data_IF_915760787837
#
_entry.id   IF_915760787837
#
_cell.length_a   1.000
_cell.length_b   1.000
_cell.length_c   1.000
_cell.angle_alpha   90.00
_cell.angle_beta   90.00
_cell.angle_gamma   90.00
#
_symmetry.space_group_name_H-M   'P 1'
#
loop_
_entity.id
_entity.type
_entity.pdbx_description
1 polymer ?
#
# COMPACT_ATOMS: atom_id res chain seq x y z
N UNK A 1 -41.98 0.44 -36.19
CA UNK A 1 -42.47 -1.04 -36.08
C UNK A 1 -41.93 -1.58 -35.53
N UNK A 2 -41.44 -2.27 -34.23
CA UNK A 2 -40.46 -3.63 -33.60
C UNK A 2 -39.45 -3.18 -33.78
N UNK A 3 -39.15 -3.94 -32.27
CA UNK A 3 -37.83 -3.80 -31.36
C UNK A 3 -36.83 -5.35 -31.30
N UNK A 4 -36.04 -5.62 -31.29
CA UNK A 4 -35.54 -6.98 -30.47
C UNK A 4 -33.83 -6.07 -30.46
N UNK A 5 -33.50 -5.89 -29.28
CA UNK A 5 -33.19 -6.38 -28.12
C UNK A 5 -31.96 -7.65 -28.15
N UNK A 6 -31.01 -7.52 -27.83
CA UNK A 6 -30.59 -8.64 -26.62
C UNK A 6 -29.22 -7.86 -26.00
N UNK A 7 -29.18 -8.18 -24.67
CA UNK A 7 -28.60 -7.95 -23.55
C UNK A 7 -27.03 -9.05 -23.74
N UNK A 8 -26.05 -8.96 -22.85
CA UNK A 8 -25.33 -9.60 -22.03
C UNK A 8 -24.87 -10.29 -22.61
N UNK A 9 -23.06 -10.01 -22.45
CA UNK A 9 -21.71 -10.77 -22.19
C UNK A 9 -21.65 -11.05 -21.03
N UNK A 10 -22.52 -12.32 -20.97
CA UNK A 10 -21.83 -13.03 -19.35
C UNK A 10 -20.27 -13.68 -19.32
N UNK A 11 -20.01 -13.40 -18.45
CA UNK A 11 -18.57 -14.03 -17.73
C UNK A 11 -18.44 -15.52 -17.86
N UNK A 12 -17.49 -15.87 -18.89
CA UNK A 12 -16.71 -17.36 -18.71
C UNK A 12 -15.57 -17.31 -19.75
N UNK A 13 -14.59 -17.18 -20.04
CA UNK A 13 -13.28 -17.59 -20.75
C UNK A 13 -11.99 -17.57 -20.22
N UNK A 14 -11.67 -18.15 -19.05
CA UNK A 14 -10.34 -18.16 -18.54
C UNK A 14 -10.17 -19.43 -17.89
N UNK A 15 -10.59 -20.63 -18.33
CA UNK A 15 -10.18 -21.74 -17.74
C UNK A 15 -10.35 -22.44 -19.11
N UNK A 16 -9.66 -22.44 -20.11
CA UNK A 16 -9.45 -23.62 -21.14
C UNK A 16 -7.73 -23.34 -22.14
N UNK A 17 -6.98 -22.77 -21.53
CA UNK A 17 -5.87 -22.90 -22.57
C UNK A 17 -4.63 -23.73 -21.37
N UNK A 18 -5.45 -24.47 -20.59
CA UNK A 18 -3.99 -25.25 -19.73
C UNK A 18 -4.51 -26.94 -19.88
N UNK A 19 -5.18 -27.27 -20.56
CA UNK A 19 -5.37 -28.65 -20.79
C UNK A 19 -4.86 -29.06 -22.52
N UNK A 20 -4.35 -27.87 -23.08
CA UNK A 20 -3.81 -28.46 -24.32
C UNK A 20 -2.39 -28.42 -24.55
N UNK A 21 -1.66 -28.03 -23.55
CA UNK A 21 -0.02 -28.35 -23.29
C UNK A 21 -0.05 -29.83 -22.98
N UNK A 22 -0.69 -30.24 -22.09
CA UNK A 22 -0.39 -31.34 -21.29
C UNK A 22 -0.67 -32.71 -22.17
N UNK A 23 -1.57 -32.67 -23.27
CA UNK A 23 -1.64 -33.73 -24.24
C UNK A 23 -0.61 -33.76 -25.35
N UNK A 24 0.18 -32.43 -25.62
CA UNK A 24 1.42 -32.33 -26.42
C UNK A 24 2.39 -33.33 -26.19
N UNK A 25 2.95 -33.31 -24.91
CA UNK A 25 3.80 -33.56 -24.24
C UNK A 25 3.72 -35.07 -23.94
N UNK A 26 2.69 -35.43 -24.03
CA UNK A 26 2.33 -36.89 -23.57
C UNK A 26 2.71 -37.98 -25.01
N UNK A 27 2.22 -37.19 -25.86
CA UNK A 27 2.68 -37.79 -27.30
C UNK A 27 4.09 -38.19 -28.07
N UNK A 28 5.35 -37.79 -27.23
CA UNK A 28 6.63 -37.80 -26.97
C UNK A 28 6.88 -39.11 -26.00
N UNK A 29 6.24 -39.14 -25.27
CA UNK A 29 6.83 -40.61 -24.34
C UNK A 29 5.82 -41.90 -24.00
N UNK A 30 6.13 -42.59 -24.62
CA UNK A 30 5.41 -44.22 -24.56
C UNK A 30 4.73 -44.51 -22.86
N UNK A 31 4.41 -43.25 -22.01
CA UNK A 31 4.08 -43.72 -20.54
C UNK A 31 2.84 -45.06 -20.85
N UNK A 32 3.31 -45.93 -19.97
CA UNK A 32 2.26 -46.96 -20.35
C UNK A 32 0.88 -46.36 -19.20
N UNK A 33 -0.30 -46.78 -19.97
CA UNK A 33 -1.66 -46.52 -19.27
C UNK A 33 -1.61 -46.49 -17.86
N UNK A 34 -1.14 -47.67 -17.05
CA UNK A 34 -1.20 -47.62 -15.72
C UNK A 34 -0.49 -46.69 -14.91
N UNK A 35 0.64 -46.02 -15.31
CA UNK A 35 1.28 -44.70 -14.47
C UNK A 35 0.62 -43.67 -14.40
N UNK A 36 -0.30 -43.41 -15.57
CA UNK A 36 -1.58 -42.27 -16.39
C UNK A 36 -2.32 -42.18 -15.02
N UNK A 37 -2.73 -43.71 -14.61
CA UNK A 37 -3.75 -43.72 -13.08
C UNK A 37 -3.02 -43.72 -12.16
N UNK A 38 -1.75 -44.03 -12.16
CA UNK A 38 -1.21 -43.74 -10.67
C UNK A 38 -1.30 -42.44 -10.40
N UNK A 39 -0.47 -41.75 -11.19
CA UNK A 39 -0.14 -40.36 -10.99
C UNK A 39 -1.93 -39.29 -10.77
N UNK A 40 -2.52 -40.09 -11.42
CA UNK A 40 -4.19 -38.92 -11.09
C UNK A 40 -4.53 -39.71 -9.86
N UNK A 41 -4.26 -40.91 -9.29
CA UNK A 41 -4.80 -41.10 -8.10
C UNK A 41 -3.91 -40.65 -6.50
N UNK A 42 -2.32 -40.35 -7.20
CA UNK A 42 -1.31 -39.73 -6.52
C UNK A 42 -1.47 -38.08 -6.42
N UNK A 43 -2.28 -37.14 -7.40
CA UNK A 43 -2.97 -35.82 -7.30
C UNK A 43 -4.31 -35.86 -6.15
N UNK A 44 -5.19 -37.18 -5.83
CA UNK A 44 -6.18 -36.90 -5.21
C UNK A 44 -6.09 -37.53 -4.05
N UNK A 45 -4.98 -38.11 -3.39
CA UNK A 45 -4.21 -38.94 -2.27
C UNK A 45 -3.78 -38.40 -1.61
N UNK A 46 -3.43 -36.79 -1.78
CA UNK A 46 -2.73 -35.70 -1.26
C UNK A 46 -4.04 -35.24 -0.22
N UNK A 47 -3.83 -35.55 0.97
CA UNK A 47 -4.92 -34.70 1.92
C UNK A 47 -5.05 -33.03 1.86
N UNK A 48 -5.74 -32.23 1.24
CA UNK A 48 -5.60 -30.99 1.07
C UNK A 48 -5.68 -30.16 2.78
N UNK A 49 -3.71 -30.35 2.86
CA UNK A 49 -3.74 -29.64 3.92
C UNK A 49 -4.02 -27.70 3.79
N UNK A 50 -5.11 -28.04 3.86
CA UNK A 50 -5.89 -26.69 4.16
C UNK A 50 -4.50 -26.27 5.10
N UNK A 51 -3.35 -25.16 4.35
CA UNK A 51 -3.00 -24.56 4.68
C UNK A 51 -4.01 -23.63 5.51
N UNK A 52 -4.10 -23.12 6.87
CA UNK A 52 -4.41 -21.55 6.92
C UNK A 52 -3.81 -20.90 6.83
N UNK A 53 -3.55 -20.62 5.52
CA UNK A 53 -3.18 -19.10 4.92
C UNK A 53 -3.26 -18.06 5.24
N UNK A 54 -2.86 -17.54 5.80
CA UNK A 54 -2.96 -15.78 5.61
C UNK A 54 -4.12 -15.61 4.74
N UNK A 55 -5.35 -15.17 4.80
CA UNK A 55 -6.01 -14.61 3.58
C UNK A 55 -5.37 -13.81 2.55
N UNK A 56 -5.24 -13.85 1.74
CA UNK A 56 -5.12 -12.72 1.02
C UNK A 56 -6.06 -12.12 0.41
N UNK A 57 -6.18 -11.26 1.09
CA UNK A 57 -6.97 -9.96 1.19
C UNK A 57 -6.90 -9.83 -0.70
N UNK A 58 -8.42 -10.41 -1.29
CA UNK A 58 -7.70 -10.42 -2.77
C UNK A 58 -8.73 -9.07 -3.36
N UNK A 59 -8.80 -8.21 -2.18
CA UNK A 59 -9.72 -6.90 -2.54
C UNK A 59 -8.95 -5.29 -2.98
N UNK A 60 -9.13 -4.38 -2.99
CA UNK A 60 -8.46 -3.34 -3.44
C UNK A 60 -7.80 -2.83 -1.45
N UNK A 61 -6.77 -1.89 -1.65
CA UNK A 61 -6.25 -1.56 -0.82
C UNK A 61 -7.54 -0.42 0.50
N UNK A 62 -7.29 -0.50 1.07
CA UNK A 62 -8.55 0.44 2.42
C UNK A 62 -7.63 0.87 3.49
N UNK A 63 -7.89 2.19 3.93
CA UNK A 63 -7.78 2.64 5.07
C UNK A 63 -7.43 2.11 6.69
N UNK A 64 -8.59 0.71 6.14
CA UNK A 64 -8.49 0.10 7.42
C UNK A 64 -7.73 -1.27 7.50
N UNK A 65 -6.81 -1.69 6.45
CA UNK A 65 -6.03 -2.23 6.14
C UNK A 65 -4.48 -2.20 7.07
N UNK A 66 -4.63 -2.05 8.57
CA UNK A 66 -4.04 -1.36 9.60
C UNK A 66 -2.71 -2.75 10.03
N UNK A 67 -1.60 -2.34 9.86
CA UNK A 67 -0.22 -3.61 9.69
C UNK A 67 -0.40 -4.47 8.77
N UNK A 68 -0.74 -3.48 7.54
CA UNK A 68 -0.27 -3.69 6.43
C UNK A 68 1.01 -4.95 5.79
N UNK A 69 0.85 -5.76 5.55
CA UNK A 69 2.13 -7.11 5.74
C UNK A 69 2.65 -6.51 3.67
N UNK A 70 3.85 -7.25 3.71
CA UNK A 70 4.47 -6.79 2.51
C UNK A 70 3.46 -7.58 1.42
N UNK A 71 3.38 -8.94 1.81
CA UNK A 71 2.06 -9.77 0.89
C UNK A 71 1.52 -9.15 0.89
N UNK A 72 0.35 -8.39 1.74
CA UNK A 72 -0.75 -8.19 1.06
C UNK A 72 -0.48 -6.24 0.38
N UNK A 73 0.22 -6.10 0.43
CA UNK A 73 1.07 -4.49 -0.11
C UNK A 73 1.30 -5.03 -1.48
N UNK A 74 1.54 -5.93 -2.09
CA UNK A 74 2.15 -6.70 -3.20
C UNK A 74 1.01 -7.07 -4.22
N UNK A 75 0.12 -7.74 -3.14
CA UNK A 75 -0.92 -8.08 -3.98
C UNK A 75 -1.36 -6.88 -3.88
N UNK A 76 -1.82 -5.84 -3.36
CA UNK A 76 -2.71 -4.59 -4.11
C UNK A 76 -1.80 -4.02 -4.92
N UNK A 77 -0.78 -3.82 -4.86
CA UNK A 77 -0.11 -3.16 -5.92
C UNK A 77 0.23 -4.27 -7.59
N UNK A 78 0.02 -5.50 -7.46
CA UNK A 78 0.21 -6.16 -8.59
C UNK A 78 -1.21 -5.86 -9.27
N UNK A 79 -2.07 -4.92 -9.11
CA UNK A 79 -3.05 -4.50 -9.90
C UNK A 79 -2.58 -3.94 -11.66
N UNK A 80 -3.19 -4.71 -12.72
CA UNK A 80 -3.41 -3.96 -13.49
C UNK A 80 -4.05 -2.43 -14.04
N UNK A 81 -4.55 -2.15 -13.10
CA UNK A 81 -5.29 -0.86 -12.65
C UNK A 81 -4.22 0.17 -12.67
N UNK A 82 -3.72 1.27 -13.31
CA UNK A 82 -2.91 2.24 -12.67
C UNK A 82 -3.54 3.18 -11.55
N UNK A 83 -5.05 3.10 -11.35
CA UNK A 83 -5.66 3.84 -10.52
C UNK A 83 -4.83 2.92 -8.88
N UNK A 84 -5.11 1.85 -9.13
CA UNK A 84 -5.29 0.81 -7.71
C UNK A 84 -4.10 0.78 -7.65
N UNK A 85 -2.82 0.73 -8.52
CA UNK A 85 -1.26 1.40 -7.92
C UNK A 85 -0.88 2.23 -7.86
N UNK A 86 -1.75 3.00 -7.98
CA UNK A 86 -1.48 4.80 -7.73
C UNK A 86 -2.23 5.05 -6.11
N UNK A 87 -3.30 4.33 -5.73
CA UNK A 87 -3.55 4.03 -4.39
C UNK A 87 -3.15 2.99 -3.34
N UNK A 88 -2.50 2.52 -4.19
CA UNK A 88 -1.49 1.76 -2.66
C UNK A 88 -0.22 2.31 -2.83
N UNK A 89 0.33 3.36 -3.70
CA UNK A 89 1.66 4.11 -3.48
C UNK A 89 1.33 5.04 -2.80
N UNK A 90 0.02 5.68 -2.56
CA UNK A 90 -0.47 6.42 -1.50
C UNK A 90 0.39 5.80 -0.02
N UNK A 91 0.04 4.55 0.05
CA UNK A 91 0.77 3.90 1.62
C UNK A 91 2.08 4.53 1.71
N UNK A 92 2.90 4.20 0.48
CA UNK A 92 4.42 4.22 0.35
C UNK A 92 4.46 5.97 0.65
N UNK A 93 3.57 7.30 0.13
CA UNK A 93 4.08 8.49 -0.18
C UNK A 93 3.71 8.79 1.62
N UNK A 94 2.63 8.15 2.28
CA UNK A 94 2.78 8.22 4.17
C UNK A 94 3.49 7.82 4.69
N UNK A 95 4.35 6.71 4.41
CA UNK A 95 5.43 6.12 5.15
C UNK A 95 6.86 7.01 4.92
N UNK A 96 6.65 7.53 3.70
CA UNK A 96 7.65 8.19 3.28
C UNK A 96 7.64 9.82 3.65
N UNK A 97 6.95 10.40 4.22
CA UNK A 97 5.87 11.89 4.76
C UNK A 97 6.92 11.59 6.11
N UNK A 98 5.87 10.55 6.80
CA UNK A 98 6.13 10.21 8.15
C UNK A 98 7.86 10.33 8.81
N UNK A 99 8.56 9.71 8.19
CA UNK A 99 9.85 9.23 8.43
C UNK A 99 11.20 9.87 7.32
N UNK A 100 10.63 11.28 6.77
CA UNK A 100 11.71 11.81 5.63
C UNK A 100 11.85 12.74 6.89
N UNK A 101 12.98 13.35 6.38
CA UNK A 101 14.10 14.16 7.58
C UNK A 101 14.48 13.59 8.93
N UNK A 102 14.12 12.24 9.14
CA UNK A 102 14.19 11.71 10.08
C UNK A 102 15.12 10.64 10.12
N UNK A 103 14.50 9.71 9.36
CA UNK A 103 15.35 8.67 9.12
C UNK A 103 16.25 8.28 8.35
N UNK A 104 15.49 8.93 7.19
CA UNK A 104 15.73 9.14 6.03
C UNK A 104 15.60 10.69 4.99
N UNK A 105 16.77 11.09 4.35
CA UNK A 105 16.61 12.64 3.60
C UNK A 105 16.64 12.47 2.11
N UNK A 106 15.67 12.93 1.35
CA UNK A 106 15.51 13.06 -0.07
C UNK A 106 15.00 14.00 -0.56
N UNK A 107 13.68 13.95 -0.31
CA UNK A 107 13.23 15.43 -0.46
C UNK A 107 13.45 15.98 -1.17
N UNK A 108 13.29 16.91 -2.58
CA UNK A 108 13.66 18.25 -3.22
C UNK A 108 14.95 17.37 -3.91
N UNK A 109 15.97 16.70 -4.02
CA UNK A 109 17.03 16.02 -4.10
C UNK A 109 16.68 14.70 -4.99
N UNK A 110 15.61 13.90 -4.71
CA UNK A 110 15.09 12.55 -5.58
C UNK A 110 13.55 12.81 -5.89
N UNK A 111 13.30 12.14 -6.81
CA UNK A 111 11.89 12.28 -7.86
C UNK A 111 11.18 11.31 -7.09
N UNK A 112 9.77 11.08 -6.87
CA UNK A 112 8.61 10.26 -6.25
C UNK A 112 9.02 9.07 -7.21
N UNK A 113 9.27 8.73 -8.32
CA UNK A 113 9.57 7.75 -9.36
C UNK A 113 10.85 7.06 -8.82
N UNK A 114 11.72 7.65 -8.32
CA UNK A 114 12.74 7.31 -7.75
C UNK A 114 12.52 6.63 -6.78
N UNK A 115 11.83 7.19 -5.61
CA UNK A 115 11.81 6.57 -4.69
C UNK A 115 10.55 5.55 -4.68
N UNK A 116 9.67 5.31 -5.15
CA UNK A 116 8.95 4.43 -5.59
C UNK A 116 9.15 2.78 -6.04
N UNK A 117 10.35 3.59 -7.16
CA UNK A 117 10.99 2.17 -7.47
C UNK A 117 12.35 1.48 -7.17
N UNK A 118 12.91 2.51 -6.06
CA UNK A 118 13.69 1.92 -4.67
C UNK A 118 12.99 1.02 -3.91
N UNK A 119 12.17 1.46 -3.05
CA UNK A 119 11.18 0.70 -3.07
C UNK A 119 10.95 -0.82 -3.16
N UNK A 120 10.33 -0.45 -4.30
CA UNK A 120 9.63 -1.85 -5.31
C UNK A 120 10.77 -2.60 -5.11
N UNK A 121 12.16 -2.18 -5.82
CA UNK A 121 12.95 -3.11 -5.94
C UNK A 121 14.00 -3.82 -4.60
N UNK A 122 13.59 -3.34 -3.63
CA UNK A 122 13.72 -3.33 -1.98
C UNK A 122 12.79 -4.34 -1.72
N UNK A 123 11.60 -4.55 -2.01
CA UNK A 123 10.75 -5.39 -1.90
C UNK A 123 10.93 -6.78 -2.60
N UNK A 124 11.09 -6.56 -3.81
CA UNK A 124 11.48 -7.98 -4.39
C UNK A 124 12.63 -8.92 -3.73
N UNK A 125 13.58 -7.97 -3.71
CA UNK A 125 14.82 -8.93 -2.93
C UNK A 125 14.35 -9.55 -1.32
N UNK A 126 13.72 -9.19 -0.53
CA UNK A 126 13.39 -9.14 0.78
C UNK A 126 11.68 -9.80 0.83
N UNK A 127 10.86 -9.37 0.36
CA UNK A 127 9.37 -10.18 0.47
C UNK A 127 9.64 -11.22 0.91
N UNK A 128 10.64 -12.57 0.12
CA UNK A 128 10.49 -13.65 0.24
C UNK A 128 10.99 -14.37 1.59
N UNK A 129 11.58 -13.24 1.60
CA UNK A 129 12.54 -14.08 3.21
C UNK A 129 11.30 -13.94 4.32
N UNK A 130 10.59 -12.25 4.19
CA UNK A 130 9.56 -11.68 5.33
C UNK A 130 8.28 -10.72 5.08
N UNK A 131 7.47 -12.23 4.70
CA UNK A 131 6.27 -11.68 3.72
C UNK A 131 5.26 -11.13 4.59
N UNK A 132 5.67 -11.34 5.76
CA UNK A 132 4.39 -11.03 6.78
C UNK A 132 4.52 -9.71 7.82
N UNK A 133 5.81 -9.43 7.81
CA UNK A 133 6.70 -8.02 8.08
C UNK A 133 5.76 -7.11 7.35
N UNK A 134 5.30 -5.79 8.41
CA UNK A 134 4.28 -4.97 8.27
C UNK A 134 5.49 -3.68 7.24
N UNK A 135 4.57 -3.71 6.44
CA UNK A 135 4.94 -3.17 4.60
C UNK A 135 6.26 -1.67 5.23
N UNK A 136 5.86 -0.98 6.06
CA UNK A 136 6.36 0.47 6.18
C UNK A 136 7.29 0.29 6.95
N UNK A 137 8.46 -1.15 7.27
CA UNK A 137 9.19 -1.25 7.53
C UNK A 137 10.31 -1.63 6.93
N UNK A 138 10.21 -1.88 5.62
CA UNK A 138 10.60 -2.55 4.26
C UNK A 138 10.70 -1.04 3.82
N UNK A 139 9.83 -0.34 3.54
CA UNK A 139 10.10 1.07 2.93
C UNK A 139 10.74 2.12 3.65
N UNK A 140 10.83 1.88 4.82
CA UNK A 140 11.47 2.81 5.37
C UNK A 140 13.33 1.93 5.72
N UNK A 141 13.38 0.54 5.55
CA UNK A 141 14.37 0.51 5.39
C UNK A 141 15.57 0.43 4.19
N UNK A 142 14.44 0.61 2.95
CA UNK A 142 14.93 0.51 1.50
C UNK A 142 15.41 2.16 1.53
N UNK A 143 14.39 2.93 2.26
CA UNK A 143 14.74 4.57 2.03
C UNK A 143 16.02 5.07 2.77
N UNK A 144 16.34 4.52 4.09
CA UNK A 144 17.39 4.64 4.86
C UNK A 144 18.79 3.72 4.57
N UNK A 145 18.83 3.15 3.53
CA UNK A 145 19.66 2.35 2.99
C UNK A 145 19.98 3.12 1.69
N UNK A 146 19.35 3.93 1.21
CA UNK A 146 19.36 4.45 -0.87
C UNK A 146 19.82 5.78 -0.32
N UNK A 147 18.61 6.45 0.71
CA UNK A 147 18.79 7.87 0.89
C UNK A 147 19.09 8.40 2.22
N UNK A 148 20.06 8.25 3.00
CA UNK A 148 20.77 8.31 4.44
C UNK A 148 20.50 9.87 4.61
N UNK A 149 20.69 10.60 5.68
CA UNK A 149 20.90 11.81 6.11
C UNK A 149 21.83 12.27 6.19
N UNK A 150 22.80 13.30 5.31
CA UNK A 150 23.70 13.42 5.99
C UNK A 150 24.38 14.48 7.00
N UNK A 151 24.89 13.91 7.87
CA UNK A 151 25.42 14.76 9.08
C UNK A 151 25.19 16.17 9.22
N UNK A 152 25.12 17.03 8.00
CA UNK A 152 25.66 18.56 8.03
C UNK A 152 24.13 19.23 7.72
N UNK A 153 24.09 19.76 8.46
CA UNK A 153 23.06 21.23 8.69
C UNK A 153 22.78 21.80 7.59
N UNK A 154 21.81 21.18 6.66
CA UNK A 154 21.34 22.16 5.97
C UNK A 154 19.30 21.87 5.94
N UNK A 155 18.79 23.03 6.57
CA UNK A 155 17.34 22.67 6.57
C UNK A 155 17.53 23.10 5.00
N UNK A 156 17.17 22.83 4.21
CA UNK A 156 16.72 22.59 2.95
C UNK A 156 14.87 22.93 3.26
N UNK A 157 14.52 24.11 3.00
CA UNK A 157 12.89 24.39 3.11
C UNK A 157 13.32 24.01 1.79
N UNK A 158 12.49 22.70 1.99
CA UNK A 158 11.91 22.38 0.40
C UNK A 158 10.92 23.42 0.70
N UNK A 159 10.79 24.20 -0.97
CA UNK A 159 10.30 25.05 -1.56
C UNK A 159 8.75 24.47 -1.83
N UNK A 160 7.81 25.34 -0.95
CA UNK A 160 6.21 25.18 -1.41
C UNK A 160 6.30 25.16 -2.78
N UNK A 161 5.28 23.70 -3.11
CA UNK A 161 4.50 23.92 -4.42
C UNK A 161 4.03 24.88 -4.68
N UNK A 162 3.74 25.83 -5.34
CA UNK A 162 3.13 26.89 -5.17
C UNK A 162 2.17 26.60 -6.82
N UNK A 163 1.58 25.39 -7.12
CA UNK A 163 0.60 25.16 -7.76
C UNK A 163 -0.22 24.05 -6.80
N UNK A 164 -1.53 24.80 -7.12
CA UNK A 164 -2.48 23.84 -6.53
C UNK A 164 -2.53 22.59 -7.21
N UNK A 165 -2.62 21.63 -6.35
CA UNK A 165 -2.90 20.28 -6.08
C UNK A 165 -4.24 20.08 -6.62
N UNK A 166 -4.60 19.33 -8.05
CA UNK A 166 -6.26 19.35 -8.55
C UNK A 166 -6.68 18.10 -7.85
N UNK A 167 -6.00 16.85 -7.50
CA UNK A 167 -6.28 15.68 -7.24
C UNK A 167 -5.09 15.29 -6.29
N UNK A 168 -5.22 14.57 -5.32
CA UNK A 168 -4.44 13.56 -4.64
C UNK A 168 -4.07 12.76 -5.20
N UNK A 169 -2.19 12.59 -5.76
CA UNK A 169 -1.58 11.50 -6.18
C UNK A 169 -0.11 11.16 -5.17
N UNK A 170 0.12 9.86 -5.75
CA UNK A 170 1.46 9.60 -4.89
C UNK A 170 2.60 10.54 -5.30
N UNK A 171 2.72 11.58 -6.52
CA UNK A 171 4.53 12.50 -6.39
C UNK A 171 3.58 13.38 -5.49
N UNK A 172 3.12 13.70 -4.82
CA UNK A 172 2.43 14.80 -4.00
C UNK A 172 3.21 14.69 -2.88
N UNK A 173 4.52 14.82 -2.88
CA UNK A 173 5.73 14.35 -1.53
C UNK A 173 5.62 15.65 -0.94
N UNK A 174 6.20 15.31 0.49
CA UNK A 174 5.68 16.49 1.28
C UNK A 174 4.49 17.04 1.55
N UNK A 175 3.41 16.54 1.52
CA UNK A 175 2.07 16.47 1.29
C UNK A 175 1.89 17.61 2.83
N UNK A 176 1.43 19.09 2.53
CA UNK A 176 0.78 20.09 3.48
C UNK A 176 -0.83 19.25 3.93
N UNK A 177 -0.63 19.68 5.28
CA UNK A 177 -1.83 19.68 6.14
C UNK A 177 -3.44 20.04 5.77
N UNK A 178 -2.96 21.43 4.23
CA UNK A 178 -4.31 21.90 4.10
C UNK A 178 -4.75 21.29 2.73
N UNK A 179 -3.55 20.52 2.19
CA UNK A 179 -4.10 19.76 0.85
C UNK A 179 -4.43 18.21 1.18
N UNK A 180 -4.06 17.56 1.92
CA UNK A 180 -4.48 16.42 3.18
C UNK A 180 -6.13 16.45 3.27
N UNK A 181 -6.29 17.44 4.48
CA UNK A 181 -7.26 17.72 4.94
C UNK A 181 -8.46 18.18 3.92
N UNK A 182 -8.15 18.93 3.06
CA UNK A 182 -8.97 18.60 1.73
C UNK A 182 -9.38 18.18 0.75
N UNK A 183 -8.58 16.58 0.50
CA UNK A 183 -8.66 15.68 -0.14
C UNK A 183 -9.18 14.88 0.77
N UNK A 184 -8.96 14.47 1.83
CA UNK A 184 -9.45 13.92 3.37
C UNK A 184 -11.09 13.46 3.46
N UNK A 185 -11.54 15.04 3.41
CA UNK A 185 -12.67 15.40 3.33
C UNK A 185 -13.58 15.71 2.13
N UNK A 186 -13.11 15.56 1.41
CA UNK A 186 -13.57 16.02 0.01
C UNK A 186 -14.74 14.45 -0.52
N UNK A 187 -15.97 15.46 -1.15
CA UNK A 187 -16.74 14.74 -1.70
C UNK A 187 -16.64 13.66 -3.04
N UNK A 188 -15.27 13.46 -3.65
CA UNK A 188 -14.40 13.11 -4.31
C UNK A 188 -14.02 11.76 -3.37
N UNK A 189 -14.51 10.45 -3.43
CA UNK A 189 -14.34 9.20 -2.97
C UNK A 189 -12.91 8.69 -3.58
N UNK A 190 -12.32 9.20 -4.94
CA UNK A 190 -10.59 8.85 -4.95
C UNK A 190 -9.81 9.57 -4.29
N UNK A 191 -10.28 10.82 -3.89
CA UNK A 191 -9.19 11.58 -3.10
C UNK A 191 -9.25 11.32 -1.57
N UNK A 192 -10.56 10.53 -1.20
CA UNK A 192 -11.05 10.19 0.22
C UNK A 192 -10.15 9.16 0.48
N UNK A 193 -10.22 8.36 -0.20
CA UNK A 193 -9.56 7.35 -0.49
C UNK A 193 -8.09 7.05 -0.47
N UNK A 194 -7.08 7.86 -1.11
CA UNK A 194 -6.12 8.06 -1.30
C UNK A 194 -5.16 8.67 -0.02
N UNK A 195 -6.26 9.80 0.46
CA UNK A 195 -6.08 10.51 1.48
C UNK A 195 -5.56 9.55 2.51
N UNK A 196 -6.99 8.36 2.77
CA UNK A 196 -7.09 7.19 4.16
C UNK A 196 -5.75 6.34 4.09
N UNK A 197 -5.57 6.20 2.66
CA UNK A 197 -4.39 5.10 2.17
C UNK A 197 -3.18 5.95 2.41
N UNK A 198 -2.80 6.96 2.34
CA UNK A 198 -2.06 8.02 3.15
C UNK A 198 -1.76 8.37 5.00
N UNK A 199 -2.70 8.36 5.49
CA UNK A 199 -3.08 8.53 6.56
C UNK A 199 -2.55 6.90 7.07
N UNK A 200 -3.00 5.73 6.63
CA UNK A 200 -2.46 4.09 7.15
C UNK A 200 -1.22 4.14 6.89
N UNK A 201 -0.56 4.94 5.71
CA UNK A 201 0.89 4.76 5.65
C UNK A 201 1.97 5.79 6.86
N UNK A 202 0.98 6.67 6.86
CA UNK A 202 1.88 7.68 8.21
C UNK A 202 1.45 6.70 9.63
N UNK A 203 0.59 6.47 9.95
CA UNK A 203 0.25 5.41 10.79
C UNK A 203 1.17 4.00 11.42
N UNK A 204 0.82 3.28 10.37
CA UNK A 204 1.79 1.84 10.01
C UNK A 204 3.48 2.32 10.36
N UNK A 205 3.91 3.28 10.11
CA UNK A 205 5.23 3.92 9.95
C UNK A 205 5.77 4.04 11.61
N UNK A 206 4.45 4.62 11.98
CA UNK A 206 4.76 5.26 13.55
C UNK A 206 4.26 4.73 14.55
N UNK A 207 3.40 3.62 14.42
CA UNK A 207 3.16 2.61 15.57
C UNK A 207 3.93 1.90 16.05
N UNK A 208 3.64 1.35 17.24
CA UNK A 208 4.84 1.13 18.40
C UNK A 208 5.91 1.44 18.05
N UNK A 209 6.35 2.38 17.56
CA UNK A 209 7.36 3.20 17.68
C UNK A 209 6.88 4.20 18.41
N UNK A 210 6.18 5.34 18.31
CA UNK A 210 6.06 6.74 18.47
C UNK A 210 5.43 6.41 19.37
N UNK A 211 3.53 5.74 19.43
CA UNK A 211 2.59 6.16 19.67
C UNK A 211 1.99 4.62 19.38
N UNK A 212 1.12 3.88 20.86
CA UNK A 212 0.54 2.50 20.60
C UNK A 212 -1.11 2.61 20.46
N UNK A 213 -1.77 2.45 19.43
CA UNK A 213 -3.25 2.30 19.29
C UNK A 213 -3.67 1.17 18.28
N UNK A 214 -3.05 0.69 17.77
CA UNK A 214 -3.61 -0.33 17.06
C UNK A 214 -4.76 -1.57 17.76
N UNK A 215 -4.14 -1.73 19.30
CA UNK A 215 -4.88 -2.34 19.68
C UNK A 215 -5.76 -2.15 20.27
N UNK A 216 -5.74 -0.47 21.05
CA UNK A 216 -6.74 0.45 21.58
C UNK A 216 -7.63 0.84 20.87
N UNK A 217 -8.18 1.17 19.85
CA UNK A 217 -8.46 2.12 18.72
C UNK A 217 -8.97 1.22 17.18
N UNK A 218 -10.13 1.69 16.92
CA UNK A 218 -10.68 0.88 15.87
C UNK A 218 -10.04 2.26 14.99
N UNK A 219 -9.81 1.90 13.94
CA UNK A 219 -9.27 2.58 12.60
C UNK A 219 -10.18 3.95 12.58
N UNK A 220 -12.02 3.86 12.78
CA UNK A 220 -12.45 4.99 12.68
C UNK A 220 -12.76 6.10 13.82
N UNK A 221 -11.69 5.56 14.82
CA UNK A 221 -11.92 6.29 16.15
C UNK A 221 -10.18 6.94 15.75
N UNK A 222 -9.21 6.42 15.21
CA UNK A 222 -8.24 7.41 14.96
C UNK A 222 -8.26 8.48 14.01
N UNK A 223 -9.12 7.83 12.87
CA UNK A 223 -9.59 8.91 11.84
C UNK A 223 -10.54 10.18 12.51
N UNK A 224 -11.02 9.96 13.52
CA UNK A 224 -11.88 11.13 14.01
C UNK A 224 -10.90 11.72 15.14
N UNK A 225 -10.26 11.33 15.70
CA UNK A 225 -9.17 11.59 16.75
C UNK A 225 -8.32 12.92 15.47
N UNK A 226 -7.80 12.56 14.51
CA UNK A 226 -6.95 13.25 13.74
C UNK A 226 -8.06 13.86 12.74
N UNK A 227 -8.79 13.50 12.40
CA UNK A 227 -9.92 14.86 11.70
C UNK A 227 -10.30 16.21 12.87
N UNK A 228 -10.50 15.55 13.90
CA UNK A 228 -11.22 16.98 15.13
C UNK A 228 -9.64 17.81 15.35
N UNK A 229 -8.35 17.14 15.48
CA UNK A 229 -6.99 17.82 15.60
C UNK A 229 -7.02 18.83 14.40
N UNK A 230 -7.11 18.46 13.16
CA UNK A 230 -6.81 19.35 11.90
C UNK A 230 -7.63 20.07 11.79
N UNK A 231 -9.19 19.74 12.04
CA UNK A 231 -10.27 20.83 12.21
C UNK A 231 -10.12 22.28 12.81
N UNK A 232 -9.30 22.19 14.32
CA UNK A 232 -9.19 23.04 14.83
C UNK A 232 -8.18 23.59 15.07
N UNK A 233 -6.96 23.19 13.71
CA UNK A 233 -6.04 24.40 13.00
C UNK A 233 -6.17 24.99 12.26
N UNK A 234 -5.31 26.01 12.56
CA UNK A 234 -5.40 27.58 11.24
C UNK A 234 -5.41 26.92 10.15
N UNK A 235 -5.44 27.77 8.76
CA UNK A 235 -4.72 27.22 7.79
C UNK A 235 -3.61 27.95 7.54
N UNK A 236 -2.52 28.22 8.67
CA UNK A 236 -1.13 28.83 8.77
C UNK A 236 -0.32 27.30 9.43
N UNK A 237 -0.82 26.93 10.45
CA UNK A 237 -0.22 25.63 11.06
C UNK A 237 -1.05 24.63 10.03
N UNK A 238 -1.49 24.69 9.23
CA UNK A 238 -2.10 23.13 8.60
C UNK A 238 -0.94 23.24 6.98
N UNK A 239 -0.02 24.86 7.01
CA UNK A 239 1.23 24.22 5.82
C UNK A 239 2.28 23.70 5.97
N UNK A 240 2.18 22.77 7.69
CA UNK A 240 3.53 22.16 7.78
C UNK A 240 2.70 20.81 6.80
N UNK A 241 3.65 19.85 7.29
CA UNK A 241 3.62 18.19 6.55
C UNK A 241 2.43 17.75 7.57
N UNK A 242 1.59 17.05 6.41
CA UNK A 242 0.90 16.10 7.12
C UNK A 242 0.87 15.24 7.89
N UNK A 243 1.70 14.44 7.65
CA UNK A 243 2.84 13.31 8.57
C UNK A 243 2.89 13.68 9.65
N UNK A 244 3.27 15.31 10.28
CA UNK A 244 3.78 15.34 11.19
C UNK A 244 2.64 16.12 12.05
N UNK A 245 1.90 16.59 11.63
CA UNK A 245 0.49 17.24 12.38
C UNK A 245 -0.34 16.04 12.66
N UNK A 246 -0.23 14.76 11.95
CA UNK A 246 -0.83 13.83 12.22
C UNK A 246 -0.20 13.20 13.60
N UNK A 247 1.35 12.68 13.23
CA UNK A 247 1.99 12.11 14.65
C UNK A 247 2.32 13.28 15.54
N UNK A 248 1.99 14.57 15.51
CA UNK A 248 1.68 15.20 16.66
C UNK A 248 0.45 15.13 17.53
N UNK A 249 -0.23 14.17 16.79
CA UNK A 249 -1.76 14.04 17.64
C UNK A 249 -1.89 12.48 18.06
N UNK A 250 -1.33 11.67 17.31
CA UNK A 250 -0.98 10.43 17.95
C UNK A 250 -0.35 9.95 18.94
N UNK A 251 1.20 10.95 18.81
CA UNK A 251 1.81 11.06 20.29
C UNK A 251 1.23 11.12 21.36
N UNK A 252 -0.18 11.77 21.56
CA UNK A 252 -0.58 11.71 23.11
C UNK A 252 -1.47 10.68 23.29
N UNK A 253 -1.18 9.13 22.80
CA UNK A 253 -0.92 7.91 22.72
C UNK A 253 -0.01 7.00 23.51
N UNK A 254 0.95 7.51 23.96
CA UNK A 254 2.21 6.63 24.00
C UNK A 254 2.20 5.50 24.13
N UNK A 255 3.27 4.49 24.33
CA UNK A 255 3.75 3.12 23.99
C UNK A 255 3.43 2.92 26.14
N UNK A 256 2.86 2.33 26.52
CA UNK A 256 2.61 1.81 27.59
C UNK A 256 4.04 0.05 27.86
N UNK A 257 4.93 1.25 28.65
CA UNK A 257 6.06 0.21 28.67
C UNK A 257 6.00 -0.63 29.78
#
# INVERSE_FOLDING_TARGET
MIKKSTYDVSHHSAICGVTGDYYRISATYHIKRSIRVFLIILCCLLPGGVFAGSLINAGLISPDNVNLSIRDFLGFYASDNLQEKDNTLMYVLGVADATEGKAWCGYGQVDSITINHTVLAWFEQHAVKKPDVRASILIEEALVKNFPCQRTDSSIKIASRSSPILSLTPDALNLSGNDFFKFWVSGNQRDKLRAGVYLLGVEDATENKLWCGYALFKTLTLNELVYVSLKNKTNEELNSRAAELIINKLIEYPCKI
#
